data_IF_342997886826
#
_entry.id   IF_342997886826
#
_cell.length_a   1.000
_cell.length_b   1.000
_cell.length_c   1.000
_cell.angle_alpha   90.00
_cell.angle_beta   90.00
_cell.angle_gamma   90.00
#
_symmetry.space_group_name_H-M   'P 1'
#
loop_
_entity.id
_entity.type
_entity.pdbx_description
1 polymer ?
#
# COMPACT_ATOMS: atom_id res chain seq x y z
N UNK A 1 -14.91 8.14 -10.08
CA UNK A 1 -14.08 6.73 -10.63
C UNK A 1 -15.71 5.63 -10.68
N UNK A 2 -16.01 5.09 -11.30
CA UNK A 2 -17.01 3.42 -11.12
C UNK A 2 -15.75 2.46 -10.95
N UNK A 3 -15.96 2.07 -9.67
CA UNK A 3 -15.02 0.99 -8.92
C UNK A 3 -15.86 -0.39 -9.33
N UNK A 4 -14.81 -1.55 -8.93
CA UNK A 4 -15.21 -2.77 -9.90
C UNK A 4 -16.14 -3.50 -8.18
N UNK A 5 -17.31 -3.80 -7.85
CA UNK A 5 -17.79 -4.46 -6.63
C UNK A 5 -16.87 -5.19 -5.27
N UNK A 6 -15.86 -5.95 -6.58
CA UNK A 6 -14.65 -6.52 -5.58
C UNK A 6 -13.67 -5.46 -4.94
N UNK A 7 -13.28 -4.23 -5.89
CA UNK A 7 -12.73 -3.59 -4.86
C UNK A 7 -13.56 -2.79 -3.77
N UNK A 8 -14.60 -2.16 -3.92
CA UNK A 8 -15.24 -2.01 -2.79
C UNK A 8 -15.80 -2.70 -1.55
N UNK A 9 -15.50 -3.89 -2.08
CA UNK A 9 -15.82 -5.06 -0.98
C UNK A 9 -14.44 -5.05 -0.32
N UNK A 10 -13.50 -5.27 -0.99
CA UNK A 10 -12.09 -5.06 -0.43
C UNK A 10 -11.73 -3.61 0.70
N UNK A 11 -11.97 -2.39 0.08
CA UNK A 11 -12.01 -1.24 0.66
C UNK A 11 -12.65 -0.66 1.52
N UNK A 12 -14.00 -1.81 2.22
CA UNK A 12 -14.95 -1.60 3.10
C UNK A 12 -14.17 -2.33 4.02
N UNK A 13 -13.10 -2.81 4.11
CA UNK A 13 -12.50 -3.89 5.32
C UNK A 13 -11.01 -3.14 5.54
N UNK A 14 -10.67 -1.85 5.43
CA UNK A 14 -9.58 -0.85 5.08
C UNK A 14 -10.27 0.29 5.98
N UNK A 15 -9.80 0.28 7.46
CA UNK A 15 -9.82 1.53 7.94
C UNK A 15 -9.12 2.67 7.65
N UNK A 16 -9.35 3.93 6.88
CA UNK A 16 -8.73 4.74 6.68
C UNK A 16 -7.77 5.41 7.60
N UNK A 17 -8.73 5.91 9.13
CA UNK A 17 -8.43 6.24 9.98
C UNK A 17 -7.57 5.82 10.93
N UNK A 18 -7.11 4.23 10.98
CA UNK A 18 -6.66 3.37 11.54
C UNK A 18 -4.84 3.58 11.36
N UNK A 19 -4.42 3.48 12.53
CA UNK A 19 -2.80 3.31 12.20
C UNK A 19 -2.80 1.66 12.24
N UNK A 20 -2.53 0.89 11.09
CA UNK A 20 -1.88 -0.19 11.54
C UNK A 20 -0.78 -0.44 11.77
N UNK A 21 -0.33 -1.34 12.90
CA UNK A 21 1.09 -2.08 13.11
C UNK A 21 1.60 -2.77 12.00
N UNK A 22 3.09 -3.10 11.46
CA UNK A 22 3.58 -3.89 10.57
C UNK A 22 2.62 -5.23 10.92
N UNK A 23 2.48 -6.00 11.37
CA UNK A 23 2.11 -6.87 11.45
C UNK A 23 0.11 -7.12 11.07
N UNK A 24 -0.36 -6.18 11.72
CA UNK A 24 -1.50 -5.92 11.55
C UNK A 24 -1.97 -5.75 10.05
N UNK A 25 -1.26 -4.70 9.03
CA UNK A 25 -1.32 -4.49 7.89
C UNK A 25 -1.09 -5.41 7.56
N UNK A 26 0.31 -6.32 7.44
CA UNK A 26 0.46 -7.39 6.52
C UNK A 26 -0.82 -8.77 6.31
N UNK A 27 -1.56 -8.73 7.70
CA UNK A 27 -2.66 -9.49 7.70
C UNK A 27 -3.88 -9.18 6.74
N UNK A 28 -4.23 -7.64 7.01
CA UNK A 28 -5.09 -7.01 6.13
C UNK A 28 -4.88 -7.22 4.35
N UNK A 29 -3.46 -6.92 4.37
CA UNK A 29 -3.14 -7.24 2.62
C UNK A 29 -3.83 -8.83 2.06
N UNK A 30 -3.42 -10.06 3.25
CA UNK A 30 -3.68 -10.61 2.34
C UNK A 30 -5.53 -10.67 2.51
N UNK A 31 -5.96 -10.59 3.28
CA UNK A 31 -7.53 -10.57 3.58
C UNK A 31 -8.43 -9.82 2.27
N UNK A 32 -7.83 -8.71 1.64
CA UNK A 32 -7.98 -7.85 0.49
C UNK A 32 -8.02 -8.34 -0.49
N UNK A 33 -6.87 -8.65 -0.88
CA UNK A 33 -6.15 -9.94 -1.97
C UNK A 33 -8.05 -10.76 -2.73
N UNK A 34 -8.22 -10.14 -3.67
CA UNK A 34 -9.16 -10.82 -4.47
C UNK A 34 -8.76 -11.51 -5.91
N UNK A 35 -7.59 -11.59 -5.90
CA UNK A 35 -7.30 -12.31 -7.08
C UNK A 35 -7.16 -13.43 -6.25
N UNK A 36 -7.15 -15.01 -7.64
CA UNK A 36 -6.56 -16.16 -7.48
C UNK A 36 -5.09 -16.45 -7.54
N UNK A 37 -4.30 -15.40 -7.95
CA UNK A 37 -2.83 -15.95 -8.01
C UNK A 37 -1.94 -15.11 -7.14
N UNK A 38 -0.48 -14.84 -6.93
CA UNK A 38 -0.19 -14.53 -5.95
C UNK A 38 0.09 -13.18 -6.63
N UNK A 39 -0.16 -11.84 -5.58
CA UNK A 39 -0.11 -11.01 -5.91
C UNK A 39 0.83 -10.30 -5.33
N UNK A 40 1.68 -9.11 -5.89
CA UNK A 40 2.60 -8.33 -5.51
C UNK A 40 1.71 -7.32 -4.43
N UNK A 41 2.89 -6.88 -2.84
CA UNK A 41 2.69 -6.47 -1.92
C UNK A 41 3.44 -4.72 -2.23
N UNK A 42 2.85 -3.68 -2.37
CA UNK A 42 3.51 -2.80 -2.63
C UNK A 42 3.19 -1.80 -0.99
N UNK A 43 4.01 -1.32 -1.07
CA UNK A 43 4.48 0.06 0.19
C UNK A 43 4.77 1.28 -0.61
N UNK A 44 3.50 2.08 -0.05
CA UNK A 44 3.57 3.43 -0.63
C UNK A 44 4.29 4.32 0.79
N UNK A 45 5.24 5.12 0.15
CA UNK A 45 6.22 5.92 1.28
C UNK A 45 6.11 7.41 1.16
N UNK A 46 5.63 8.77 1.58
CA UNK A 46 5.94 10.06 1.60
C UNK A 46 6.93 10.11 1.96
N UNK A 47 8.40 9.98 1.02
CA UNK A 47 9.67 10.86 1.92
C UNK A 47 9.47 12.23 2.32
N UNK A 48 8.96 13.20 2.40
CA UNK A 48 9.14 14.53 2.43
C UNK A 48 9.99 15.36 1.63
N UNK A 49 11.07 14.24 0.58
CA UNK A 49 12.35 15.30 0.16
C UNK A 49 11.68 16.19 -0.70
N UNK A 50 12.26 17.02 -1.43
CA UNK A 50 12.11 18.02 -2.47
C UNK A 50 12.63 17.60 -3.75
N UNK A 51 11.40 16.52 -5.14
CA UNK A 51 12.21 16.05 -5.99
C UNK A 51 13.25 17.30 -6.94
N UNK A 52 12.76 18.68 -6.82
CA UNK A 52 13.39 19.87 -7.21
C UNK A 52 15.34 19.70 -7.24
N UNK A 53 15.73 19.27 -6.15
CA UNK A 53 16.55 19.21 -5.60
C UNK A 53 17.30 18.03 -5.81
N UNK A 54 18.42 17.93 -6.52
CA UNK A 54 19.06 16.58 -7.03
C UNK A 54 19.66 15.95 -5.60
N UNK A 55 20.13 16.95 -4.99
CA UNK A 55 20.42 15.90 -3.63
C UNK A 55 19.79 15.12 -2.61
N UNK A 56 18.72 15.41 -2.83
CA UNK A 56 17.22 14.71 -2.14
C UNK A 56 16.81 13.63 -2.91
N UNK A 57 16.84 13.36 -4.40
CA UNK A 57 16.84 12.05 -4.25
C UNK A 57 16.98 10.75 -4.11
N UNK A 58 16.62 9.94 -3.09
CA UNK A 58 16.73 8.42 -2.73
C UNK A 58 16.29 7.44 -3.55
N UNK A 59 17.52 6.86 -4.15
CA UNK A 59 17.87 5.48 -5.06
C UNK A 59 18.97 4.63 -4.60
N UNK A 60 17.97 3.63 -3.95
CA UNK A 60 18.73 2.67 -3.15
C UNK A 60 18.52 1.21 -3.27
N UNK A 61 19.08 0.18 -3.54
CA UNK A 61 18.84 -1.05 -3.29
C UNK A 61 19.12 -1.99 -1.96
N UNK A 62 17.87 -2.66 -1.26
CA UNK A 62 18.13 -3.30 0.04
C UNK A 62 18.06 -4.81 -0.46
N UNK A 63 18.45 -5.63 0.15
CA UNK A 63 18.84 -7.05 0.08
C UNK A 63 17.94 -8.16 1.09
#
# INVERSE_FOLDING_TARGET
>A
MKRSKKYTAAAAKVNQDQLYTPLSGMKLVKETNVTKYDASVEVSMVLGVDPKKADQAVRSVVN
#
